data_IF_876029695753
#
_entry.id   IF_876029695753
#
_cell.length_a   1.000
_cell.length_b   1.000
_cell.length_c   1.000
_cell.angle_alpha   90.00
_cell.angle_beta   90.00
_cell.angle_gamma   90.00
#
_symmetry.space_group_name_H-M   'P 1'
#
loop_
_entity.id
_entity.type
_entity.pdbx_description
1 polymer ?
#
# COMPACT_ATOMS: atom_id res chain seq x y z
N UNK A 1 -5.33 5.76 13.84
CA UNK A 1 -3.75 4.98 12.80
C UNK A 1 -3.65 5.62 11.71
N UNK A 2 -2.31 6.10 11.25
CA UNK A 2 -1.89 6.72 10.59
C UNK A 2 -1.39 5.74 8.86
N UNK A 3 -2.57 5.25 7.75
CA UNK A 3 -2.47 4.18 6.78
C UNK A 3 -1.78 4.59 5.21
N UNK A 4 -0.85 4.06 4.84
CA UNK A 4 -0.40 4.69 3.43
C UNK A 4 -1.33 3.48 2.64
N UNK A 5 -1.60 3.90 1.34
CA UNK A 5 -2.29 3.18 0.27
C UNK A 5 -1.51 3.16 -0.87
N UNK A 6 -0.92 1.58 -1.53
CA UNK A 6 -0.33 2.13 -2.75
C UNK A 6 -1.43 0.94 -3.42
N UNK A 7 -1.91 1.21 -5.09
CA UNK A 7 -3.41 1.21 -5.51
C UNK A 7 -3.31 2.05 -7.03
N UNK A 8 -3.08 1.33 -7.81
CA UNK A 8 -3.27 2.09 -8.91
C UNK A 8 -4.41 2.70 -9.78
N UNK A 9 -5.25 1.60 -9.27
CA UNK A 9 -7.03 1.79 -9.72
C UNK A 9 -7.48 2.69 -9.21
N UNK A 10 -8.45 3.69 -8.88
CA UNK A 10 -9.10 4.96 -8.15
C UNK A 10 -10.38 4.12 -7.79
N UNK A 11 -10.88 3.24 -8.58
CA UNK A 11 -11.75 2.57 -7.82
C UNK A 11 -11.74 1.64 -6.73
N UNK A 12 -10.80 0.95 -6.96
CA UNK A 12 -10.32 -0.11 -6.03
C UNK A 12 -10.09 0.77 -4.86
N UNK A 13 -9.30 2.07 -4.88
CA UNK A 13 -8.61 2.57 -3.59
C UNK A 13 -9.76 3.54 -3.17
N UNK A 14 -10.81 4.03 -3.67
CA UNK A 14 -11.63 4.53 -2.89
C UNK A 14 -12.79 3.26 -2.00
N UNK A 15 -12.85 2.06 -2.77
CA UNK A 15 -13.44 0.94 -1.94
C UNK A 15 -12.47 0.65 -0.58
N UNK A 16 -10.84 0.54 -0.80
CA UNK A 16 -10.76 0.28 0.19
C UNK A 16 -10.64 1.05 1.29
N UNK A 17 -10.60 2.41 0.89
CA UNK A 17 -10.95 3.81 2.24
C UNK A 17 -12.53 3.56 2.85
N UNK A 18 -13.23 3.00 1.66
CA UNK A 18 -14.82 2.99 2.26
C UNK A 18 -14.58 2.07 3.30
N UNK A 19 -13.98 0.78 3.02
CA UNK A 19 -14.11 -0.66 4.06
C UNK A 19 -13.05 -0.09 5.54
N UNK A 20 -11.96 0.73 4.94
CA UNK A 20 -11.26 0.67 6.10
C UNK A 20 -11.96 1.75 7.36
N UNK A 21 -12.15 2.94 6.38
CA UNK A 21 -13.60 3.56 6.97
C UNK A 21 -14.29 3.04 8.11
N UNK A 22 -15.13 1.93 7.79
CA UNK A 22 -15.93 1.08 8.31
C UNK A 22 -15.05 0.65 9.56
N UNK A 23 -14.15 -0.02 8.93
CA UNK A 23 -13.48 -1.18 9.84
C UNK A 23 -12.82 -0.42 11.45
N UNK A 24 -11.79 0.68 10.85
CA UNK A 24 -11.44 1.77 11.53
C UNK A 24 -11.56 3.47 11.54
N UNK A 25 -12.48 3.35 12.55
CA UNK A 25 -13.25 4.58 11.67
C UNK A 25 -12.16 5.76 12.18
N UNK A 26 -11.36 5.81 12.85
CA UNK A 26 -10.21 6.70 13.50
C UNK A 26 -8.54 6.46 12.93
N UNK A 27 -8.92 5.98 11.40
CA UNK A 27 -7.98 5.35 10.69
C UNK A 27 -7.48 6.81 9.90
N UNK A 28 -6.41 7.25 9.69
CA UNK A 28 -6.09 8.53 9.01
C UNK A 28 -5.14 8.05 7.26
N UNK A 29 -5.93 8.16 6.32
CA UNK A 29 -4.99 8.04 5.02
C UNK A 29 -4.01 8.39 5.26
N UNK A 30 -2.90 8.61 5.33
CA UNK A 30 -1.84 9.55 4.82
C UNK A 30 -1.58 9.84 3.25
N UNK A 31 -1.85 9.21 1.92
CA UNK A 31 -1.47 9.34 0.98
C UNK A 31 -2.62 8.01 0.47
N UNK A 32 -2.55 8.31 -1.23
CA UNK A 32 -2.95 6.87 -2.05
C UNK A 32 -1.75 7.10 -3.27
N UNK A 33 -0.91 6.39 -2.94
CA UNK A 33 0.03 6.51 -4.57
C UNK A 33 0.05 5.57 -5.51
N UNK A 34 0.14 5.76 -6.24
CA UNK A 34 -0.32 4.59 -7.68
C UNK A 34 0.80 3.84 -8.06
N UNK A 35 2.00 4.77 -7.88
CA UNK A 35 3.65 3.72 -8.52
C UNK A 35 4.21 3.48 -7.39
N UNK A 36 5.34 2.25 -7.72
CA UNK A 36 6.52 2.18 -7.04
C UNK A 36 7.48 3.23 -6.70
N UNK A 37 7.75 4.07 -7.86
CA UNK A 37 8.62 5.32 -8.14
C UNK A 37 7.86 6.03 -6.55
N UNK A 38 6.74 7.00 -6.84
CA UNK A 38 5.79 7.43 -5.75
C UNK A 38 5.77 6.85 -4.64
N UNK A 39 5.22 5.75 -4.16
CA UNK A 39 5.98 4.82 -3.10
C UNK A 39 7.14 5.29 -2.59
N UNK A 40 8.14 4.78 -3.26
CA UNK A 40 9.61 5.09 -2.56
C UNK A 40 10.39 6.23 -2.20
N UNK A 41 9.76 7.02 -3.28
CA UNK A 41 9.89 8.91 -2.69
C UNK A 41 8.58 9.25 -1.77
N UNK A 42 7.61 8.91 -1.74
CA UNK A 42 7.26 9.07 -0.64
C UNK A 42 7.70 8.66 0.96
N UNK A 43 8.23 7.15 1.16
CA UNK A 43 8.50 6.71 2.10
C UNK A 43 9.99 7.00 2.46
N UNK A 44 10.87 7.62 1.62
CA UNK A 44 12.06 8.38 2.09
C UNK A 44 12.05 9.34 3.23
N UNK A 45 10.90 10.04 2.44
CA UNK A 45 10.41 11.77 3.04
C UNK A 45 9.69 11.62 4.42
N UNK A 46 8.73 10.83 4.30
CA UNK A 46 7.76 10.97 5.12
C UNK A 46 7.84 10.22 6.71
N UNK A 47 7.21 10.41 7.63
CA UNK A 47 7.28 9.62 8.26
C UNK A 47 7.20 8.19 8.17
N UNK A 48 7.27 7.10 8.88
CA UNK A 48 7.12 5.74 8.58
C UNK A 48 5.28 5.53 9.01
N UNK A 49 4.19 5.19 8.23
CA UNK A 49 2.89 4.78 8.60
C UNK A 49 2.70 3.70 9.64
N UNK A 50 1.61 4.07 10.42
CA UNK A 50 1.31 2.68 11.20
C UNK A 50 1.05 1.27 10.50
N UNK A 51 0.64 1.41 9.35
CA UNK A 51 0.31 0.29 8.47
C UNK A 51 0.26 1.00 6.88
N UNK A 52 0.72 -0.08 6.09
CA UNK A 52 0.61 0.13 4.73
C UNK A 52 -0.66 -0.87 4.07
N UNK A 53 -1.01 -0.66 3.24
CA UNK A 53 -1.95 -1.76 2.30
C UNK A 53 -1.85 -1.43 1.12
N UNK A 54 -1.31 -2.20 0.49
CA UNK A 54 -0.72 -2.17 -1.26
C UNK A 54 -1.21 -3.05 -1.83
N UNK A 55 -1.70 -2.61 -3.21
CA UNK A 55 -1.75 -3.98 -4.20
C UNK A 55 -0.26 -4.65 -4.35
N UNK A 56 -0.04 -5.41 -5.47
CA UNK A 56 0.87 -6.21 -5.59
C UNK A 56 1.61 -5.73 -6.89
N UNK A 57 0.41 -5.50 -8.07
CA UNK A 57 0.56 -4.65 -8.26
C UNK A 57 0.48 -3.22 -9.16
N UNK A 58 0.90 -2.24 -9.31
CA UNK A 58 1.44 -0.90 -9.52
C UNK A 58 1.27 -0.61 -10.89
N UNK A 59 1.19 0.50 -10.78
CA UNK A 59 1.25 1.43 -12.91
C UNK A 59 2.31 1.17 -13.46
N UNK A 60 3.73 0.93 -12.44
CA UNK A 60 5.10 0.96 -13.07
C UNK A 60 5.56 0.04 -12.39
N UNK A 61 5.09 -1.47 -11.80
CA UNK A 61 5.80 -2.21 -11.24
C UNK A 61 5.25 -3.54 -10.24
N UNK A 62 5.68 -4.22 -9.54
CA UNK A 62 5.29 -5.03 -8.62
C UNK A 62 5.88 -3.98 -7.05
N UNK A 63 4.61 -3.98 -6.52
CA UNK A 63 5.13 -3.77 -5.19
C UNK A 63 6.24 -3.99 -3.92
N UNK A 64 6.44 -5.23 -4.13
CA UNK A 64 7.72 -5.96 -3.81
C UNK A 64 8.82 -4.95 -3.64
N UNK A 65 8.92 -4.32 -4.98
CA UNK A 65 10.29 -3.43 -5.45
C UNK A 65 10.27 -2.45 -5.00
N UNK A 66 8.91 -2.13 -4.37
CA UNK A 66 9.49 -0.95 -3.45
C UNK A 66 10.07 -1.26 -2.46
N UNK A 67 9.55 -2.17 -1.38
CA UNK A 67 10.39 -3.04 -0.17
C UNK A 67 11.86 -3.27 -0.35
N UNK A 68 11.88 -4.20 -1.74
CA UNK A 68 13.35 -4.20 -1.85
C UNK A 68 14.59 -2.76 -1.89
N UNK A 69 13.43 -1.94 -2.17
CA UNK A 69 14.64 -0.91 -2.76
C UNK A 69 14.59 0.74 -1.39
N UNK A 70 13.48 0.55 -0.76
CA UNK A 70 13.06 0.94 0.46
C UNK A 70 13.21 -0.11 1.92
N UNK A 71 14.08 0.36 2.86
CA UNK A 71 13.20 -0.32 4.29
C UNK A 71 12.30 0.34 5.10
N UNK A 72 11.53 -0.01 5.43
CA UNK A 72 10.19 0.68 6.35
C UNK A 72 10.20 -0.39 7.31
N UNK A 73 9.80 -0.11 8.85
CA UNK A 73 8.98 -1.22 10.01
C UNK A 73 8.01 -0.65 10.17
N UNK A 74 7.32 -0.21 9.30
CA UNK A 74 5.42 -0.17 8.50
C UNK A 74 5.25 -2.12 8.49
N UNK A 75 4.55 -2.50 8.87
CA UNK A 75 3.75 -3.81 8.51
C UNK A 75 2.88 -3.66 7.06
N UNK A 76 3.23 -4.44 6.25
CA UNK A 76 2.58 -4.38 4.94
C UNK A 76 1.11 -5.13 4.81
N UNK A 77 0.58 -5.06 4.90
CA UNK A 77 -0.73 -6.27 3.92
C UNK A 77 -1.28 -5.87 2.16
N UNK A 78 -0.64 -7.17 1.29
CA UNK A 78 -0.94 -6.82 0.04
C UNK A 78 -2.61 -7.45 -0.19
N UNK A 79 -3.53 -6.88 -1.12
CA UNK A 79 -4.63 -6.80 -1.11
C UNK A 79 -4.74 -7.00 -3.07
N UNK A 80 -4.95 -8.38 -3.43
CA UNK A 80 -4.66 -8.78 -4.68
C UNK A 80 -5.73 -9.47 -5.16
N UNK A 81 -6.35 -9.58 -5.96
CA UNK A 81 -7.55 -9.96 -6.96
C UNK A 81 -6.62 -11.39 -7.32
N UNK A 82 -5.33 -11.61 -7.80
CA UNK A 82 -4.67 -12.36 -8.20
C UNK A 82 -4.47 -13.53 -7.44
N UNK A 83 -5.27 -14.77 -7.25
CA UNK A 83 -4.84 -16.24 -6.65
C UNK A 83 -3.48 -16.60 -6.44
N UNK A 84 -2.94 -16.01 -7.55
CA UNK A 84 -1.33 -16.70 -7.87
C UNK A 84 -0.16 -16.06 -7.08
N UNK A 85 -0.31 -14.98 -6.46
CA UNK A 85 0.67 -14.42 -5.36
C UNK A 85 0.73 -14.89 -4.17
N UNK A 86 -0.50 -15.69 -3.59
CA UNK A 86 0.01 -16.20 -2.28
C UNK A 86 1.12 -17.41 -2.00
N UNK A 87 1.75 -17.30 -3.03
CA UNK A 87 2.66 -18.56 -2.96
C UNK A 87 4.29 -18.09 -2.83
N UNK A 88 4.80 -16.71 -3.29
CA UNK A 88 6.04 -16.29 -3.32
C UNK A 88 6.36 -15.36 -1.92
N UNK A 89 5.33 -15.39 -1.31
CA UNK A 89 5.37 -14.00 0.04
C UNK A 89 6.27 -14.81 1.03
N UNK A 90 6.97 -16.23 0.77
CA UNK A 90 8.26 -16.55 1.76
C UNK A 90 9.25 -16.74 1.35
#
# INVERSE_FOLDING_TARGET
MNVLILEDEAAAATRLQQQLAIAEPGAKVLAVLESVKDAIEWLRINNVPDIILSDIHLSDGLALDVFRQVSTPAPVIFTTAYDAYTLKAF
#
